data_IF_672480002741
#
_entry.id   IF_672480002741
#
_cell.length_a   1.000
_cell.length_b   1.000
_cell.length_c   1.000
_cell.angle_alpha   90.00
_cell.angle_beta   90.00
_cell.angle_gamma   90.00
#
_symmetry.space_group_name_H-M   'P 1'
#
loop_
_entity.id
_entity.type
_entity.pdbx_description
1 polymer ?
#
# COMPACT_ATOMS: atom_id res chain seq x y z
N UNK A 1 1.55 -52.33 40.60
CA UNK A 1 2.83 -51.17 39.37
C UNK A 1 1.96 -50.65 38.22
N UNK A 2 1.41 -49.65 38.51
CA UNK A 2 0.46 -48.40 37.99
C UNK A 2 1.35 -47.76 36.74
N UNK A 3 1.26 -48.17 35.60
CA UNK A 3 1.60 -47.13 34.37
C UNK A 3 0.79 -46.01 34.36
N UNK A 4 1.07 -44.83 34.90
CA UNK A 4 0.71 -43.35 34.51
C UNK A 4 1.10 -43.00 32.99
N UNK A 5 0.54 -43.43 32.17
CA UNK A 5 0.19 -42.90 30.64
C UNK A 5 0.35 -41.73 30.56
N UNK A 6 1.19 -40.71 30.58
CA UNK A 6 1.24 -39.01 30.52
C UNK A 6 0.69 -38.55 29.18
N UNK A 7 -0.16 -38.18 28.66
CA UNK A 7 -0.63 -37.87 27.50
C UNK A 7 -0.23 -36.45 27.39
N UNK A 8 0.49 -36.04 26.64
CA UNK A 8 1.28 -34.34 26.52
C UNK A 8 0.41 -34.26 25.21
N UNK A 9 -0.65 -33.16 25.64
CA UNK A 9 -1.63 -32.90 24.47
C UNK A 9 -0.61 -31.52 24.18
N UNK A 10 0.14 -31.67 23.21
CA UNK A 10 0.84 -30.60 22.52
C UNK A 10 -0.49 -29.85 21.27
N UNK A 11 -0.72 -28.86 22.36
CA UNK A 11 -1.96 -27.54 21.61
C UNK A 11 -0.93 -27.04 20.99
N UNK A 12 -1.03 -27.06 19.54
CA UNK A 12 -0.33 -26.17 18.53
C UNK A 12 -1.62 -25.44 18.52
N UNK A 13 -1.06 -24.19 18.63
CA UNK A 13 -1.97 -22.79 19.03
C UNK A 13 -1.60 -22.50 17.49
N UNK A 14 -2.83 -22.55 16.44
CA UNK A 14 -2.98 -21.95 15.12
C UNK A 14 -2.92 -20.84 15.46
N UNK A 15 -1.95 -20.30 15.01
CA UNK A 15 -1.27 -18.88 15.09
C UNK A 15 -2.09 -18.49 13.75
N UNK A 16 -3.32 -17.73 13.69
CA UNK A 16 -3.82 -17.18 12.83
C UNK A 16 -2.63 -16.10 12.33
N UNK A 17 -1.82 -16.28 11.39
CA UNK A 17 -0.98 -15.08 10.43
C UNK A 17 -2.34 -14.67 9.75
N UNK A 18 -2.59 -13.33 10.14
CA UNK A 18 -3.02 -12.26 9.34
C UNK A 18 -2.12 -11.89 8.47
N UNK A 19 -2.56 -11.65 7.37
CA UNK A 19 -1.98 -10.93 6.18
C UNK A 19 -2.46 -9.70 6.31
N UNK A 20 -1.30 -8.53 6.19
CA UNK A 20 -1.04 -7.43 6.71
C UNK A 20 -2.92 -6.50 6.22
N UNK A 21 -3.79 -6.94 6.04
CA UNK A 21 -4.91 -6.78 6.20
C UNK A 21 -4.85 -5.06 5.13
N UNK A 22 -4.59 -4.68 3.91
CA UNK A 22 -4.62 -3.45 3.37
C UNK A 22 -5.92 -3.19 3.21
N UNK A 23 -6.06 -2.21 3.55
CA UNK A 23 -7.87 -1.15 3.46
C UNK A 23 -6.94 0.19 2.41
N UNK A 24 -8.12 0.52 1.60
CA UNK A 24 -7.57 1.97 0.94
C UNK A 24 -9.24 2.47 1.02
N UNK A 25 -8.83 3.81 1.54
CA UNK A 25 -10.13 4.63 1.10
C UNK A 25 -10.31 4.91 -0.24
N UNK A 26 -11.23 5.90 -0.38
CA UNK A 26 -11.97 6.03 -1.28
C UNK A 26 -11.02 7.49 -2.22
N UNK A 27 -10.56 6.58 -3.11
CA UNK A 27 -9.68 7.92 -4.29
C UNK A 27 -10.73 9.34 -4.24
N UNK A 28 -10.05 10.26 -4.17
CA UNK A 28 -10.80 11.60 -4.95
C UNK A 28 -9.57 12.44 -5.96
N UNK A 29 -9.71 13.09 -7.03
CA UNK A 29 -8.87 13.53 -7.35
C UNK A 29 -9.04 15.13 -7.24
N UNK A 30 -7.95 15.69 -6.63
CA UNK A 30 -8.31 16.86 -6.43
C UNK A 30 -7.64 18.47 -7.42
N UNK A 31 -8.03 19.29 -7.42
CA UNK A 31 -7.73 20.43 -8.76
C UNK A 31 -6.12 20.17 -9.36
N UNK A 32 -5.52 19.71 -8.03
CA UNK A 32 -3.65 20.18 -8.20
C UNK A 32 -3.46 18.78 -9.17
N UNK A 33 -4.52 17.90 -10.13
CA UNK A 33 -4.19 16.61 -10.78
C UNK A 33 -3.61 15.25 -9.70
N UNK A 34 -3.90 15.69 -8.34
CA UNK A 34 -3.26 14.43 -7.26
C UNK A 34 -5.29 13.87 -7.12
N UNK A 35 -4.77 12.21 -7.11
CA UNK A 35 -5.31 11.23 -6.38
C UNK A 35 -5.14 11.07 -4.92
N UNK A 36 -6.12 11.58 -4.22
CA UNK A 36 -6.06 11.69 -2.23
C UNK A 36 -6.69 10.94 -1.80
N UNK A 37 -6.41 9.74 -1.18
CA UNK A 37 -6.82 8.86 -0.67
C UNK A 37 -6.43 8.28 1.22
N UNK A 38 -6.94 7.52 1.61
CA UNK A 38 -6.18 6.59 2.86
C UNK A 38 -5.63 5.42 2.36
N UNK A 39 -4.72 4.72 3.22
CA UNK A 39 -4.34 3.91 3.36
C UNK A 39 -4.08 3.60 4.84
N UNK A 40 -4.18 2.03 4.90
CA UNK A 40 -4.09 1.59 6.49
C UNK A 40 -3.67 -0.27 6.30
N UNK A 41 -2.72 -0.75 7.04
CA UNK A 41 -2.44 -2.11 7.26
C UNK A 41 -1.96 -2.46 8.62
N UNK A 42 -2.11 -3.61 8.83
CA UNK A 42 -1.83 -4.13 10.19
C UNK A 42 -0.63 -4.54 10.39
N UNK A 43 0.07 -4.72 11.41
CA UNK A 43 1.90 -5.39 11.81
C UNK A 43 2.82 -4.91 10.60
N UNK A 44 2.77 -3.56 10.49
CA UNK A 44 3.38 -2.80 9.36
C UNK A 44 4.97 -3.25 10.50
N UNK A 45 6.46 -3.26 8.85
CA UNK A 45 7.77 -3.17 9.95
C UNK A 45 8.77 -2.61 9.03
N UNK A 46 9.92 -2.41 9.62
CA UNK A 46 10.72 -2.09 9.37
C UNK A 46 11.99 -2.31 10.01
N UNK A 47 13.15 -3.44 9.75
CA UNK A 47 14.11 -3.42 10.84
C UNK A 47 15.21 -2.88 11.14
N UNK A 48 15.50 -2.31 12.26
CA UNK A 48 16.99 -1.32 12.73
C UNK A 48 18.07 -2.16 11.50
N UNK A 49 18.61 -3.42 12.03
CA UNK A 49 19.40 -3.93 11.72
C UNK A 49 19.39 -4.16 9.75
N UNK A 50 21.02 -4.74 9.39
CA UNK A 50 21.10 -5.48 8.26
C UNK A 50 20.33 -6.32 7.85
N UNK A 51 19.55 -7.01 6.94
CA UNK A 51 19.85 -5.83 5.60
C UNK A 51 18.86 -5.22 5.87
N UNK A 52 18.28 -4.78 6.77
CA UNK A 52 16.94 -2.98 6.88
C UNK A 52 16.09 -3.59 6.04
N UNK A 53 15.00 -4.91 6.58
CA UNK A 53 14.62 -5.75 5.84
C UNK A 53 13.09 -5.20 5.97
N UNK A 54 11.80 -4.34 5.47
CA UNK A 54 10.30 -3.71 5.87
C UNK A 54 9.26 -4.86 4.76
N UNK A 55 7.95 -4.23 5.14
CA UNK A 55 7.20 -4.33 4.35
C UNK A 55 6.45 -2.64 4.13
N UNK A 56 5.83 -3.24 2.92
CA UNK A 56 5.17 -2.00 2.61
C UNK A 56 4.37 -2.17 1.51
N UNK A 57 3.31 -1.12 0.38
CA UNK A 57 2.23 -1.67 0.13
C UNK A 57 2.47 -0.77 -1.56
N UNK A 58 2.93 -1.87 -2.69
CA UNK A 58 2.80 -1.68 -3.94
C UNK A 58 1.70 -0.93 -4.61
N UNK A 59 1.43 0.55 -4.56
CA UNK A 59 0.17 1.19 -4.97
C UNK A 59 0.13 1.06 -6.56
N UNK A 60 -0.90 1.28 -7.34
CA UNK A 60 -1.20 1.80 -8.93
C UNK A 60 -2.18 1.94 -8.83
N UNK A 61 -2.40 3.16 -9.95
CA UNK A 61 -4.28 3.34 -10.17
C UNK A 61 -4.32 3.30 -11.38
N UNK A 62 -5.79 2.53 -11.84
CA UNK A 62 -6.67 2.57 -13.16
C UNK A 62 -7.12 3.65 -13.23
N UNK A 63 -7.97 4.33 -14.56
CA UNK A 63 -9.27 4.85 -14.55
C UNK A 63 -10.07 4.19 -16.27
N UNK A 64 -11.21 5.07 -15.97
CA UNK A 64 -11.71 4.61 -16.85
C UNK A 64 -12.52 6.04 -17.40
N UNK A 65 -12.75 6.31 -18.95
CA UNK A 65 -13.13 7.36 -19.77
C UNK A 65 -14.80 6.43 -19.83
N UNK A 66 -15.80 7.55 -18.59
CA UNK A 66 -17.02 6.88 -18.29
C UNK A 66 -17.77 7.39 -19.57
N UNK A 67 -17.53 8.83 -20.14
CA UNK A 67 -18.24 9.24 -21.90
C UNK A 67 -18.04 8.30 -23.00
N UNK A 68 -16.79 7.39 -23.17
CA UNK A 68 -16.23 6.94 -24.51
C UNK A 68 -16.47 5.54 -24.61
N UNK A 69 -15.54 5.03 -23.60
CA UNK A 69 -15.32 3.81 -23.52
C UNK A 69 -15.18 2.85 -21.88
N UNK A 70 -15.64 2.25 -21.31
CA UNK A 70 -15.97 0.87 -20.40
C UNK A 70 -14.65 0.44 -20.09
N UNK A 71 -13.44 0.63 -21.23
CA UNK A 71 -12.13 -0.02 -20.45
C UNK A 71 -11.58 0.92 -19.50
N UNK A 72 -10.64 -0.15 -18.57
CA UNK A 72 -9.77 0.49 -17.57
C UNK A 72 -8.69 0.29 -18.35
N UNK A 73 -8.00 1.57 -18.67
CA UNK A 73 -6.35 1.73 -18.51
C UNK A 73 -5.57 1.99 -17.28
N UNK A 74 -4.53 1.98 -17.26
CA UNK A 74 -3.44 2.17 -15.91
C UNK A 74 -2.96 4.09 -16.29
N UNK A 75 -3.28 4.45 -15.47
CA UNK A 75 -2.95 5.93 -15.27
C UNK A 75 -1.63 6.31 -14.89
N UNK A 76 -1.23 7.31 -15.53
CA UNK A 76 0.44 7.46 -15.33
C UNK A 76 0.81 8.23 -14.26
N UNK A 77 1.39 8.29 -13.30
CA UNK A 77 2.12 8.57 -11.98
C UNK A 77 3.30 9.43 -12.57
N UNK A 78 3.42 10.37 -11.71
CA UNK A 78 5.07 11.09 -12.04
C UNK A 78 5.80 10.47 -11.57
N UNK A 79 6.73 10.08 -12.26
CA UNK A 79 7.95 9.72 -11.88
C UNK A 79 9.18 10.16 -10.84
N UNK A 80 8.63 11.51 -10.68
CA UNK A 80 9.73 12.19 -9.24
C UNK A 80 8.82 11.91 -8.03
N UNK A 81 9.70 11.33 -7.11
CA UNK A 81 9.05 11.05 -5.72
C UNK A 81 8.39 11.97 -4.88
N UNK A 82 9.67 13.46 -4.89
CA UNK A 82 8.86 14.50 -4.65
C UNK A 82 7.37 15.34 -4.67
N UNK A 83 6.93 14.34 -6.14
CA UNK A 83 6.14 14.77 -6.61
C UNK A 83 4.49 14.29 -5.84
N UNK A 84 4.75 13.46 -4.98
CA UNK A 84 3.99 12.68 -4.41
C UNK A 84 4.22 12.98 -2.50
N UNK A 85 2.99 12.58 -1.96
CA UNK A 85 3.35 12.58 -0.50
C UNK A 85 2.30 11.86 0.07
N UNK A 86 3.09 11.21 0.84
CA UNK A 86 1.91 10.06 2.23
C UNK A 86 2.63 10.84 3.91
N UNK A 87 1.54 10.73 4.33
CA UNK A 87 1.68 10.71 5.68
C UNK A 87 2.68 10.06 6.78
N UNK A 88 3.57 10.95 7.73
CA UNK A 88 4.14 10.12 8.75
C UNK A 88 3.15 9.06 9.19
N UNK A 89 4.09 7.94 9.86
CA UNK A 89 5.43 7.54 9.77
C UNK A 89 5.73 6.62 8.38
N UNK A 90 5.05 7.18 7.53
CA UNK A 90 5.25 6.46 6.01
C UNK A 90 5.97 7.31 4.94
N UNK A 91 6.69 6.57 3.95
CA UNK A 91 7.53 6.89 2.96
C UNK A 91 7.48 6.77 1.65
N UNK A 92 7.51 7.34 0.56
CA UNK A 92 7.41 6.95 -0.57
C UNK A 92 8.99 6.17 -0.92
N UNK A 93 8.85 5.09 -1.46
CA UNK A 93 10.20 4.42 -1.92
C UNK A 93 10.78 5.32 -3.63
N UNK A 94 12.19 5.55 -3.32
CA UNK A 94 12.51 6.40 -3.81
C UNK A 94 13.18 5.38 -4.88
N UNK A 95 12.76 4.01 -5.63
CA UNK A 95 13.66 3.25 -6.14
C UNK A 95 12.84 2.37 -7.02
N UNK A 96 11.63 2.76 -7.00
CA UNK A 96 10.32 1.94 -7.70
C UNK A 96 9.59 3.05 -8.47
N UNK A 97 9.92 4.42 -9.25
CA UNK A 97 9.05 5.09 -9.72
C UNK A 97 9.64 4.81 -11.20
N UNK A 98 10.35 3.93 -11.19
CA UNK A 98 10.87 4.87 -13.30
C UNK A 98 10.00 4.48 -14.16
N UNK A 99 9.34 3.73 -13.96
CA UNK A 99 8.24 3.46 -14.93
C UNK A 99 6.75 4.56 -14.66
N UNK A 100 6.50 5.05 -14.11
CA UNK A 100 5.34 5.44 -13.49
C UNK A 100 4.06 4.90 -13.49
N UNK A 101 4.25 3.40 -13.26
CA UNK A 101 2.98 2.75 -13.57
C UNK A 101 2.57 2.21 -11.78
N UNK A 102 3.42 2.85 -10.80
CA UNK A 102 2.78 2.62 -9.71
C UNK A 102 4.10 2.95 -9.05
N UNK A 103 4.06 2.88 -7.53
CA UNK A 103 4.87 3.26 -6.48
C UNK A 103 4.90 2.14 -5.15
N UNK A 104 5.86 2.33 -4.45
CA UNK A 104 5.81 1.59 -2.85
C UNK A 104 5.97 2.83 -1.50
N UNK A 105 4.72 2.82 -0.65
CA UNK A 105 4.93 3.22 0.51
C UNK A 105 5.09 1.99 1.40
N UNK A 106 5.47 2.64 2.33
CA UNK A 106 6.93 1.94 3.30
C UNK A 106 6.80 2.66 4.55
N UNK A 107 7.36 1.99 5.24
CA UNK A 107 7.96 2.76 6.63
C UNK A 107 8.61 3.56 6.11
N UNK A 108 9.65 4.80 6.79
CA UNK A 108 10.07 5.65 6.76
C UNK A 108 11.50 5.34 7.76
N UNK A 109 11.18 4.82 8.96
CA UNK A 109 12.08 4.42 9.93
C UNK A 109 11.89 2.71 10.71
N UNK A 110 12.59 2.63 11.11
CA UNK A 110 12.63 1.09 11.71
C UNK A 110 11.75 1.32 12.80
N UNK A 111 10.80 0.31 13.12
CA UNK A 111 9.57 0.29 14.24
C UNK A 111 8.75 -0.53 13.52
N UNK A 112 7.78 -1.10 14.20
CA UNK A 112 6.41 -1.82 13.81
C UNK A 112 5.59 -1.23 14.73
N UNK A 113 4.28 -2.06 13.75
CA UNK A 113 2.66 -1.35 14.38
C UNK A 113 1.98 -1.19 13.06
N UNK A 114 0.59 -0.85 13.41
CA UNK A 114 -0.35 -0.49 12.65
C UNK A 114 -0.41 0.57 11.99
N UNK A 115 -0.75 0.53 10.83
CA UNK A 115 -0.77 2.05 9.57
C UNK A 115 -2.31 2.41 9.77
N UNK A 116 -2.91 3.58 10.00
CA UNK A 116 -4.32 3.42 10.40
C UNK A 116 -4.48 4.79 9.51
N UNK A 117 -5.28 4.74 8.56
CA UNK A 117 -6.12 5.84 7.76
C UNK A 117 -4.74 7.03 7.52
N UNK A 118 -3.56 6.46 7.02
CA UNK A 118 -2.74 7.59 6.54
C UNK A 118 -2.88 8.04 5.35
N UNK A 119 -3.14 9.64 4.89
CA UNK A 119 -3.14 10.31 4.20
C UNK A 119 -2.10 9.99 2.80
N UNK A 120 -2.52 9.46 1.90
CA UNK A 120 -1.78 9.19 0.30
C UNK A 120 -2.07 10.08 -0.73
N UNK A 121 -1.22 10.79 -1.54
CA UNK A 121 -1.48 11.90 -2.77
C UNK A 121 -0.54 11.52 -3.94
N UNK A 122 -1.11 10.97 -4.71
CA UNK A 122 -0.46 10.64 -5.70
C UNK A 122 -0.42 11.50 -6.95
N UNK A 123 0.35 12.23 -7.41
CA UNK A 123 0.73 12.97 -8.63
C UNK A 123 0.25 12.44 -10.01
N UNK A 124 -0.55 12.62 -10.84
CA UNK A 124 -1.15 12.01 -11.85
C UNK A 124 -0.17 12.98 -13.20
N UNK A 125 -0.05 12.14 -14.25
CA UNK A 125 0.90 12.57 -15.62
C UNK A 125 -0.23 12.46 -16.68
N UNK A 126 -1.00 11.07 -16.22
CA UNK A 126 -2.20 11.13 -17.52
C UNK A 126 -3.21 9.67 -16.35
N UNK A 127 -4.77 9.95 -16.72
CA UNK A 127 -5.08 10.95 -17.13
C UNK A 127 -4.78 12.59 -17.29
N UNK A 128 -5.47 13.53 -17.73
CA UNK A 128 -4.92 14.61 -17.13
C UNK A 128 -6.44 15.44 -16.41
N UNK A 129 -6.78 16.48 -15.64
CA UNK A 129 -7.82 16.77 -15.04
C UNK A 129 -9.35 16.54 -15.94
N UNK A 130 -10.37 15.94 -15.21
CA UNK A 130 -11.51 15.60 -16.51
C UNK A 130 -12.50 15.16 -15.30
N UNK A 131 -14.02 15.60 -15.76
CA UNK A 131 -14.85 14.86 -14.43
C UNK A 131 -15.42 13.79 -15.36
N UNK A 132 -14.76 13.02 -16.32
CA UNK A 132 -15.64 12.07 -17.38
C UNK A 132 -14.69 10.72 -16.42
N UNK A 133 -14.00 11.07 -15.31
CA UNK A 133 -12.85 9.59 -15.23
C UNK A 133 -13.45 8.86 -13.89
N UNK A 134 -13.64 7.74 -14.01
CA UNK A 134 -13.52 7.39 -12.59
C UNK A 134 -11.69 6.55 -12.42
N UNK A 135 -11.51 6.69 -11.06
CA UNK A 135 -10.58 6.24 -10.52
C UNK A 135 -10.68 4.94 -9.83
N UNK A 136 -9.48 4.19 -9.72
CA UNK A 136 -9.64 2.90 -8.75
C UNK A 136 -7.93 2.71 -8.44
N UNK A 137 -7.68 2.88 -6.87
CA UNK A 137 -6.71 2.47 -6.58
C UNK A 137 -6.63 1.27 -6.29
N UNK A 138 -5.49 0.19 -6.52
CA UNK A 138 -5.37 -1.30 -6.01
C UNK A 138 -4.15 -1.03 -5.28
N UNK A 139 -3.81 -1.92 -4.35
CA UNK A 139 -2.96 -2.27 -3.46
C UNK A 139 -2.30 -3.65 -3.65
N UNK A 140 -0.99 -3.89 -3.80
CA UNK A 140 -0.29 -5.09 -3.31
C UNK A 140 0.14 -5.32 -2.17
N UNK A 141 0.34 -5.68 -0.98
CA UNK A 141 1.83 -6.06 0.01
C UNK A 141 2.93 -6.72 -0.72
N UNK A 142 3.83 -6.25 -0.27
CA UNK A 142 5.27 -6.45 -0.31
C UNK A 142 6.06 -6.70 0.85
N UNK A 143 7.14 -7.66 1.01
CA UNK A 143 7.95 -7.80 1.28
C UNK A 143 9.46 -8.23 1.07
N UNK A 144 10.33 -6.93 1.36
CA UNK A 144 11.53 -6.86 1.06
C UNK A 144 12.52 -7.05 2.25
#
# INVERSE_FOLDING_TARGET
>A
MQKFLVFLLFSAGFQMVFANNVRLGTPVLNAANELVFTVSWDNSWHTSSAPHNWDGVYLFVKYRNCASTNAWSHAQLNTTATAHSVQAPLQIDPYKLSDGKGLIVRRSSPGSGSVSNDTVKLKLVSPGLGSSYDFQVFAIEMVM
#
